data_IF_932290685798
#
_entry.id   IF_932290685798
#
_cell.length_a   1.000
_cell.length_b   1.000
_cell.length_c   1.000
_cell.angle_alpha   90.00
_cell.angle_beta   90.00
_cell.angle_gamma   90.00
#
_symmetry.space_group_name_H-M   'P 1'
#
loop_
_entity.id
_entity.type
_entity.pdbx_description
1 polymer ?
#
# COMPACT_ATOMS: atom_id res chain seq x y z
N UNK A 1 1.50 -28.18 12.87
CA UNK A 1 1.20 -27.27 13.94
C UNK A 1 0.64 -25.97 12.48
N UNK A 2 -0.34 -25.90 12.27
CA UNK A 2 -1.05 -24.37 11.50
C UNK A 2 -0.40 -23.35 12.38
N UNK A 3 0.32 -22.59 11.38
CA UNK A 3 0.68 -20.66 11.66
C UNK A 3 -0.44 -20.26 10.98
N UNK A 4 -1.16 -19.38 12.16
CA UNK A 4 -2.25 -18.35 12.14
C UNK A 4 -2.01 -17.32 11.12
N UNK A 5 -2.58 -17.31 10.25
CA UNK A 5 -2.95 -15.80 9.38
C UNK A 5 -2.95 -14.82 10.13
N UNK A 6 -1.89 -13.80 10.56
CA UNK A 6 -2.19 -12.52 10.71
C UNK A 6 -3.20 -12.05 10.02
N UNK A 7 -3.81 -10.83 11.41
CA UNK A 7 -5.16 -10.50 11.16
C UNK A 7 -4.93 -9.55 10.27
N UNK A 8 -4.64 -9.05 9.81
CA UNK A 8 -4.22 -7.63 9.00
C UNK A 8 -3.74 -8.40 7.59
N UNK A 9 -3.22 -9.29 7.30
CA UNK A 9 -2.67 -9.72 5.74
C UNK A 9 -4.21 -9.92 4.92
N UNK A 10 -5.29 -10.14 5.13
CA UNK A 10 -6.13 -9.95 4.55
C UNK A 10 -6.43 -8.32 3.87
N UNK A 11 -6.17 -7.38 4.83
CA UNK A 11 -6.63 -5.90 4.81
C UNK A 11 -5.29 -6.04 3.82
N UNK A 12 -4.00 -5.85 4.05
CA UNK A 12 -2.63 -5.79 2.98
C UNK A 12 -2.89 -6.75 1.97
N UNK A 13 -3.92 -7.82 1.65
CA UNK A 13 -3.45 -8.17 0.46
C UNK A 13 -4.49 -7.80 -0.68
N UNK A 14 -5.39 -7.21 -0.10
CA UNK A 14 -6.92 -6.46 -1.02
C UNK A 14 -6.10 -5.02 -1.41
N UNK A 15 -5.04 -4.12 -0.30
CA UNK A 15 -4.83 -3.15 -0.51
C UNK A 15 -3.35 -3.23 -1.66
N UNK A 16 -2.62 -4.24 -1.70
CA UNK A 16 -1.33 -4.62 -2.73
C UNK A 16 -2.67 -4.59 -4.48
N UNK A 17 -3.52 -5.85 -4.21
CA UNK A 17 -4.36 -6.14 -5.39
C UNK A 17 -4.84 -4.62 -5.91
N UNK A 18 -5.62 -3.73 -5.18
CA UNK A 18 -6.07 -2.62 -5.68
C UNK A 18 -4.74 -1.63 -6.45
N UNK A 19 -3.70 -1.98 -5.98
CA UNK A 19 -2.72 -1.18 -6.56
C UNK A 19 -2.08 -1.80 -8.02
N UNK A 20 -3.20 -2.52 -8.39
CA UNK A 20 -2.64 -3.27 -9.41
C UNK A 20 -1.20 -4.75 -9.43
N UNK A 21 -1.27 -4.92 -8.31
CA UNK A 21 0.39 -6.17 -7.98
C UNK A 21 -0.50 -7.18 -8.20
N UNK A 22 0.07 -8.09 -9.08
CA UNK A 22 0.01 -9.13 -9.04
C UNK A 22 0.90 -10.30 -7.97
N UNK A 23 0.15 -10.83 -6.76
CA UNK A 23 0.04 -11.82 -6.04
C UNK A 23 0.24 -13.49 -6.33
N UNK A 24 1.71 -13.56 -6.20
CA UNK A 24 2.04 -14.82 -5.93
C UNK A 24 1.94 -15.71 -4.65
N UNK A 25 1.86 -16.87 -4.00
CA UNK A 25 1.50 -17.40 -2.74
C UNK A 25 3.19 -18.56 -3.04
N UNK A 26 4.56 -18.44 -2.21
CA UNK A 26 5.37 -19.27 -2.21
C UNK A 26 5.33 -20.01 -0.74
N UNK A 27 5.24 -21.17 -0.61
CA UNK A 27 5.18 -21.90 0.37
C UNK A 27 5.81 -23.28 0.67
N UNK A 28 6.54 -23.29 1.65
CA UNK A 28 7.36 -24.76 2.04
C UNK A 28 5.96 -25.74 2.33
N UNK A 29 5.03 -25.34 2.93
CA UNK A 29 4.16 -26.66 3.56
C UNK A 29 3.56 -27.25 2.30
N UNK A 30 2.32 -27.88 2.68
CA UNK A 30 1.42 -28.94 1.64
C UNK A 30 1.07 -28.01 0.93
N UNK A 31 0.66 -28.72 -0.26
CA UNK A 31 -0.01 -27.99 -1.27
C UNK A 31 -1.34 -27.43 -0.88
N UNK A 32 -2.08 -28.48 -0.03
CA UNK A 32 -3.44 -28.10 0.12
C UNK A 32 -3.62 -26.89 1.35
N UNK A 33 -2.13 -26.74 1.90
CA UNK A 33 -2.43 -25.60 3.27
C UNK A 33 -2.17 -24.49 2.49
N UNK A 34 -1.27 -24.47 1.62
CA UNK A 34 -1.04 -23.51 0.97
C UNK A 34 -2.36 -22.53 -0.33
N UNK A 35 -2.79 -23.88 -0.93
CA UNK A 35 -4.16 -23.23 -2.12
C UNK A 35 -5.42 -23.14 -0.49
N UNK A 36 -5.41 -23.85 0.64
CA UNK A 36 -6.50 -23.24 1.57
C UNK A 36 -5.98 -21.63 2.13
N UNK A 37 -4.93 -21.29 2.35
CA UNK A 37 -4.48 -20.10 2.45
C UNK A 37 -4.86 -19.05 1.59
N UNK A 38 -4.38 -19.08 0.49
CA UNK A 38 -4.76 -18.29 -0.68
C UNK A 38 -5.82 -18.54 -1.43
N UNK A 39 -6.87 -19.10 -0.83
CA UNK A 39 -7.91 -19.20 -1.12
C UNK A 39 -9.18 -18.18 -0.23
N UNK A 40 -8.32 -18.43 1.20
CA UNK A 40 -8.81 -16.82 2.26
C UNK A 40 -8.45 -15.83 2.03
N UNK A 41 -7.26 -15.81 1.78
CA UNK A 41 -6.52 -14.09 0.69
C UNK A 41 -7.16 -14.10 -0.34
N UNK A 42 -7.91 -14.79 -1.61
CA UNK A 42 -7.87 -14.66 -3.00
C UNK A 42 -6.93 -14.19 -3.58
N UNK A 43 -5.13 -15.20 -3.17
CA UNK A 43 -4.35 -15.21 -4.31
C UNK A 43 -4.56 -16.16 -5.44
N UNK A 44 -4.90 -15.87 -6.56
CA UNK A 44 -4.98 -16.84 -7.65
C UNK A 44 -3.68 -17.62 -7.81
N UNK A 45 -2.36 -17.67 -7.77
CA UNK A 45 -1.63 -18.28 -7.99
C UNK A 45 -0.80 -18.68 -6.76
N UNK A 46 -0.91 -19.75 -5.93
CA UNK A 46 -0.05 -20.61 -5.44
C UNK A 46 1.03 -21.80 -6.06
N UNK A 47 2.69 -21.65 -5.17
CA UNK A 47 3.18 -23.04 -5.39
C UNK A 47 3.35 -23.30 -3.63
N UNK A 48 2.64 -24.06 -3.33
CA UNK A 48 3.20 -25.34 -2.18
C UNK A 48 4.29 -26.08 -2.66
N UNK A 49 4.81 -26.83 -1.28
CA UNK A 49 6.03 -27.91 -1.06
C UNK A 49 7.21 -27.64 -1.82
N UNK A 50 7.28 -25.97 -1.68
CA UNK A 50 8.70 -25.97 -2.38
C UNK A 50 10.31 -26.08 -1.43
N UNK A 51 10.72 -26.05 -2.01
CA UNK A 51 12.20 -26.49 -1.49
C UNK A 51 12.75 -24.55 -1.53
N UNK A 52 13.64 -24.15 -1.27
CA UNK A 52 14.57 -22.94 -1.07
C UNK A 52 14.60 -22.87 -2.88
N UNK A 53 15.20 -23.47 -3.54
CA UNK A 53 15.45 -23.32 -5.24
C UNK A 53 14.30 -23.39 -5.62
N UNK A 54 13.16 -23.90 -5.29
CA UNK A 54 11.98 -24.12 -5.76
C UNK A 54 11.49 -22.23 -5.80
N UNK A 55 11.50 -21.96 -4.75
CA UNK A 55 11.28 -20.59 -4.81
C UNK A 55 12.34 -19.42 -5.45
N UNK A 56 13.53 -19.25 -5.28
CA UNK A 56 14.45 -18.91 -6.69
C UNK A 56 14.14 -18.89 -8.08
N UNK A 57 13.67 -20.43 -8.35
CA UNK A 57 12.88 -20.56 -9.60
C UNK A 57 11.76 -19.82 -10.35
N UNK A 58 10.44 -19.37 -8.78
CA UNK A 58 9.59 -18.61 -9.71
C UNK A 58 9.95 -17.82 -9.90
N UNK A 59 10.56 -16.87 -9.07
CA UNK A 59 10.92 -15.81 -9.22
C UNK A 59 11.51 -15.49 -10.79
N UNK A 60 12.54 -15.90 -10.94
CA UNK A 60 13.75 -16.13 -12.60
C UNK A 60 12.74 -16.35 -13.11
N UNK A 61 11.92 -17.33 -13.23
CA UNK A 61 10.73 -17.86 -14.09
C UNK A 61 9.56 -16.63 -14.45
N UNK A 62 9.11 -15.60 -13.55
CA UNK A 62 8.50 -14.51 -13.65
C UNK A 62 9.52 -13.54 -13.81
N UNK A 63 10.59 -13.13 -13.26
CA UNK A 63 11.34 -12.77 -14.79
C UNK A 63 11.12 -12.54 -15.95
N UNK A 64 11.40 -14.06 -16.11
CA UNK A 64 11.83 -14.57 -17.42
C UNK A 64 10.50 -14.22 -18.40
N UNK A 65 8.97 -14.17 -18.25
CA UNK A 65 8.36 -13.33 -18.27
C UNK A 65 7.84 -11.89 -18.83
N UNK A 66 8.95 -11.21 -17.99
CA UNK A 66 9.35 -9.51 -18.10
C UNK A 66 8.11 -9.13 -17.01
N UNK A 67 7.80 -9.61 -16.16
CA UNK A 67 7.23 -9.16 -15.09
C UNK A 67 8.75 -8.66 -13.61
N UNK A 68 8.41 -7.61 -13.29
CA UNK A 68 9.46 -6.81 -12.43
C UNK A 68 8.76 -7.57 -10.79
N UNK A 69 9.59 -8.72 -10.11
CA UNK A 69 9.77 -9.33 -9.06
C UNK A 69 10.04 -8.44 -7.78
N UNK A 70 8.77 -8.40 -6.92
CA UNK A 70 9.56 -8.15 -5.82
C UNK A 70 9.00 -9.63 -4.64
N UNK A 71 10.21 -9.60 -3.66
CA UNK A 71 9.93 -10.94 -2.82
C UNK A 71 9.66 -10.97 -0.99
N UNK A 72 8.80 -11.32 -0.81
CA UNK A 72 8.71 -11.08 0.71
C UNK A 72 8.84 -12.02 1.40
N UNK A 73 9.87 -12.29 2.14
CA UNK A 73 10.36 -13.47 3.12
C UNK A 73 10.69 -12.83 4.55
N UNK A 74 11.17 -13.98 5.58
CA UNK A 74 11.55 -13.47 6.86
C UNK A 74 12.37 -14.37 7.53
N UNK A 75 12.90 -15.81 6.36
CA UNK A 75 13.71 -17.29 6.78
C UNK A 75 14.89 -17.13 6.06
N UNK A 76 15.69 -17.60 6.32
CA UNK A 76 17.08 -18.03 5.73
C UNK A 76 16.76 -19.01 4.81
N UNK A 77 15.62 -19.24 4.25
CA UNK A 77 15.27 -20.32 3.26
C UNK A 77 14.80 -19.15 2.23
N UNK A 78 14.60 -18.25 2.56
CA UNK A 78 13.87 -17.46 1.16
C UNK A 78 14.82 -16.23 0.83
N UNK A 79 16.28 -16.16 1.50
CA UNK A 79 17.83 -15.39 1.29
C UNK A 79 17.63 -15.50 -0.16
N UNK A 80 17.77 -16.93 -1.04
CA UNK A 80 18.31 -16.99 -2.21
C UNK A 80 17.34 -15.94 -3.51
N UNK A 81 15.80 -16.27 -2.60
CA UNK A 81 14.92 -15.46 -3.82
C UNK A 81 14.72 -13.89 -3.20
N UNK A 82 15.24 -13.84 -2.57
CA UNK A 82 15.16 -12.33 -1.97
C UNK A 82 16.12 -11.63 -2.35
N UNK A 83 17.53 -12.10 -3.09
CA UNK A 83 18.27 -11.52 -3.20
C UNK A 83 18.44 -11.66 -5.14
N UNK A 84 17.49 -12.74 -5.68
CA UNK A 84 16.99 -12.86 -7.14
C UNK A 84 15.94 -11.70 -7.65
N UNK A 85 15.25 -11.52 -6.47
CA UNK A 85 14.22 -10.26 -6.94
C UNK A 85 14.25 -9.03 -7.17
N UNK A 86 13.76 -8.26 -8.41
CA UNK A 86 14.11 -6.66 -8.14
C UNK A 86 13.97 -5.99 -7.18
N UNK A 87 12.86 -6.25 -5.89
CA UNK A 87 13.64 -5.90 -4.83
C UNK A 87 12.76 -6.88 -3.68
N UNK A 88 14.01 -7.60 -2.70
CA UNK A 88 14.06 -8.01 -1.71
C UNK A 88 12.97 -7.39 -0.53
N UNK A 89 11.87 -7.88 -0.07
CA UNK A 89 11.62 -7.08 1.17
C UNK A 89 12.06 -7.81 2.03
N UNK A 90 12.21 -7.98 3.46
CA UNK A 90 12.67 -8.73 5.00
C UNK A 90 11.72 -8.06 5.62
N UNK A 91 10.90 -9.41 6.47
CA UNK A 91 9.70 -8.90 7.94
C UNK A 91 11.47 -8.58 8.81
N UNK A 92 10.76 -7.28 9.60
CA UNK A 92 12.59 -6.99 10.84
C UNK A 92 12.19 -7.85 12.20
N UNK A 93 11.26 -8.90 12.22
CA UNK A 93 11.29 -9.97 12.80
C UNK A 93 12.12 -11.21 12.28
N UNK A 94 12.77 -11.11 11.13
CA UNK A 94 13.05 -12.08 10.42
C UNK A 94 14.82 -12.38 10.80
N UNK A 95 14.99 -13.21 9.97
CA UNK A 95 16.70 -14.02 10.55
C UNK A 95 17.75 -13.30 9.77
N UNK A 96 18.45 -12.99 10.53
CA UNK A 96 19.83 -11.93 10.36
C UNK A 96 20.11 -12.29 8.70
N UNK A 97 20.05 -13.25 8.28
CA UNK A 97 20.48 -13.85 6.46
C UNK A 97 19.89 -13.01 5.81
N UNK A 98 18.03 -13.52 6.24
CA UNK A 98 17.02 -12.57 5.23
C UNK A 98 16.99 -10.99 5.30
N UNK A 99 17.35 -10.59 6.25
CA UNK A 99 17.96 -8.95 6.41
C UNK A 99 18.63 -8.32 5.61
N UNK A 100 20.13 -8.94 5.32
CA UNK A 100 21.24 -8.97 4.78
C UNK A 100 21.08 -9.38 3.50
N UNK A 101 20.05 -9.91 2.74
CA UNK A 101 19.42 -10.33 1.48
C UNK A 101 18.87 -9.77 0.89
N UNK A 102 17.88 -8.59 1.37
CA UNK A 102 16.61 -8.09 1.40
C UNK A 102 17.14 -6.55 1.18
N UNK A 103 16.77 -5.61 -0.13
CA UNK A 103 16.84 -4.31 -0.25
C UNK A 103 16.46 -3.58 0.77
N UNK A 104 15.16 -4.18 1.10
CA UNK A 104 14.16 -3.21 2.61
C UNK A 104 13.99 -3.80 3.34
N UNK A 105 14.10 -3.68 4.73
CA UNK A 105 14.03 -3.80 5.89
C UNK A 105 12.68 -3.74 6.00
N UNK A 106 11.70 -4.08 6.41
CA UNK A 106 10.20 -3.99 7.20
C UNK A 106 10.66 -3.71 8.78
N UNK A 107 10.20 -2.74 9.37
CA UNK A 107 10.51 -2.88 10.82
C UNK A 107 9.17 -2.93 11.43
N UNK A 108 8.01 -3.92 11.36
CA UNK A 108 6.91 -4.73 11.79
C UNK A 108 6.70 -5.34 10.90
N UNK A 109 5.75 -6.64 11.31
CA UNK A 109 5.54 -7.35 11.21
C UNK A 109 4.14 -7.52 10.09
N UNK A 110 3.99 -6.52 9.79
CA UNK A 110 3.14 -6.02 9.15
C UNK A 110 3.50 -6.20 7.09
N UNK A 111 2.49 -7.12 6.32
CA UNK A 111 2.40 -7.01 4.88
C UNK A 111 2.10 -5.19 4.45
N UNK A 112 1.48 -4.48 5.24
CA UNK A 112 0.39 -3.47 4.58
C UNK A 112 2.42 -2.32 4.49
N UNK A 113 3.37 -2.86 4.83
CA UNK A 113 4.85 -2.06 5.23
C UNK A 113 5.17 -2.27 3.69
N UNK A 114 4.96 -3.48 3.14
CA UNK A 114 5.50 -3.67 0.96
C UNK A 114 4.77 -2.63 0.98
N UNK A 115 3.31 -2.51 1.09
CA UNK A 115 2.34 -1.52 0.44
C UNK A 115 2.59 -0.30 0.34
N UNK A 116 3.27 0.29 1.62
CA UNK A 116 3.65 1.66 2.35
C UNK A 116 4.83 2.13 1.52
N UNK A 117 5.90 1.16 1.30
CA UNK A 117 6.81 0.91 0.79
C UNK A 117 6.78 1.26 -0.97
N UNK A 118 6.00 0.68 -1.42
CA UNK A 118 5.63 0.92 -2.96
C UNK A 118 5.11 2.24 -3.11
N UNK A 119 3.94 2.32 -2.36
CA UNK A 119 3.39 3.65 -2.74
C UNK A 119 4.79 4.52 -2.45
N UNK A 120 5.44 4.94 -1.30
CA UNK A 120 6.26 6.22 -1.55
C UNK A 120 7.11 6.05 -1.88
N UNK A 121 7.43 5.10 -2.61
CA UNK A 121 8.44 4.67 -3.33
C UNK A 121 7.84 5.76 -5.32
N UNK A 122 6.67 5.31 -5.37
CA UNK A 122 6.10 5.72 -6.70
C UNK A 122 5.60 7.10 -6.83
N UNK A 123 5.52 7.43 -5.10
CA UNK A 123 5.30 8.74 -5.28
C UNK A 123 6.75 10.00 -5.36
N UNK A 124 7.92 9.02 -4.49
CA UNK A 124 8.59 9.84 -5.30
C UNK A 124 9.62 9.87 -6.34
N UNK A 125 8.80 8.68 -7.17
CA UNK A 125 9.71 8.59 -8.68
C UNK A 125 8.80 9.61 -9.56
N UNK A 126 7.44 10.23 -9.03
CA UNK A 126 6.85 11.19 -9.83
C UNK A 126 7.19 12.45 -9.15
N UNK A 127 7.92 12.96 -8.00
CA UNK A 127 8.46 13.52 -7.65
C UNK A 127 9.53 14.21 -8.10
N UNK A 128 10.52 12.66 -8.37
CA UNK A 128 12.06 13.15 -9.05
C UNK A 128 11.40 13.41 -10.61
N UNK A 129 10.63 13.01 -11.43
CA UNK A 129 10.15 13.43 -12.55
C UNK A 129 9.70 14.58 -13.01
N UNK A 130 9.27 15.02 -11.83
CA UNK A 130 8.44 16.61 -12.05
C UNK A 130 9.85 17.38 -11.54
N UNK A 131 10.65 17.32 -11.35
CA UNK A 131 11.74 18.08 -10.94
C UNK A 131 13.19 17.93 -12.30
N UNK A 132 13.28 16.78 -12.53
CA UNK A 132 13.74 16.73 -13.98
C UNK A 132 13.24 17.63 -15.31
N UNK A 133 11.69 17.40 -15.33
CA UNK A 133 10.77 17.94 -16.22
C UNK A 133 11.16 19.65 -16.45
N UNK A 134 11.27 20.00 -15.09
CA UNK A 134 11.57 21.53 -14.79
C UNK A 134 12.87 21.60 -15.20
N UNK A 135 13.80 21.09 -14.54
CA UNK A 135 15.26 21.47 -14.77
C UNK A 135 15.68 21.07 -16.50
N UNK A 136 15.19 19.78 -17.00
CA UNK A 136 15.43 20.14 -18.55
C UNK A 136 14.62 21.45 -19.50
N UNK A 137 12.97 21.28 -19.36
CA UNK A 137 12.72 23.00 -19.77
C UNK A 137 13.62 24.06 -19.48
N UNK A 138 14.37 24.53 -18.52
CA UNK A 138 14.70 25.73 -18.33
C UNK A 138 16.13 25.42 -19.04
N UNK A 139 17.10 24.37 -19.19
CA UNK A 139 18.11 24.21 -19.97
C UNK A 139 18.02 24.31 -21.50
N UNK A 140 16.67 23.43 -21.83
CA UNK A 140 16.10 23.50 -23.25
C UNK A 140 15.99 24.68 -23.50
N UNK A 141 15.66 26.10 -22.98
CA UNK A 141 15.74 27.37 -23.22
C UNK A 141 16.21 28.34 -23.01
N UNK A 142 17.62 27.89 -21.88
CA UNK A 142 18.70 28.69 -21.48
C UNK A 142 19.82 28.43 -22.55
N UNK A 143 19.84 27.26 -22.92
CA UNK A 143 21.28 27.20 -23.52
C UNK A 143 21.35 27.43 -25.06
N UNK A 144 19.87 27.39 -25.80
CA UNK A 144 20.18 28.20 -27.22
C UNK A 144 19.93 29.64 -27.32
N UNK A 145 19.11 29.97 -26.20
CA UNK A 145 19.36 31.50 -25.89
C UNK A 145 20.94 32.38 -25.50
N UNK A 146 21.28 31.80 -24.59
CA UNK A 146 22.71 31.88 -24.00
C UNK A 146 23.91 31.60 -25.50
N UNK A 147 23.49 30.63 -25.98
CA UNK A 147 24.84 30.36 -27.17
C UNK A 147 23.71 31.59 -28.39
N UNK A 148 22.38 32.52 -28.37
CA UNK A 148 22.68 33.32 -29.29
C UNK A 148 21.83 33.29 -30.63
N UNK A 149 21.23 31.83 -30.54
CA UNK A 149 20.11 31.40 -31.13
C UNK A 149 18.87 32.32 -31.77
N UNK A 150 18.50 33.38 -30.77
CA UNK A 150 17.66 34.29 -31.08
C UNK A 150 18.25 35.51 -31.44
N UNK A 151 19.26 35.57 -31.05
CA UNK A 151 20.20 37.19 -31.48
C UNK A 151 19.99 38.07 -32.86
N UNK A 152 19.94 36.95 -33.77
CA UNK A 152 19.64 37.95 -35.02
C UNK A 152 18.29 38.60 -35.33
N UNK A 153 17.39 37.81 -34.41
CA UNK A 153 15.97 38.26 -34.72
C UNK A 153 15.18 39.10 -33.33
N UNK A 154 15.83 39.08 -32.30
CA UNK A 154 15.40 39.87 -30.99
C UNK A 154 16.40 40.45 -30.45
N UNK A 155 17.60 40.59 -30.85
CA UNK A 155 19.15 41.14 -30.10
C UNK A 155 19.39 40.69 -28.94
N UNK A 156 18.54 39.54 -28.29
CA UNK A 156 19.00 39.15 -26.71
C UNK A 156 19.85 37.89 -26.62
N UNK A 157 20.67 38.67 -25.88
CA UNK A 157 22.13 37.50 -25.40
C UNK A 157 21.38 37.07 -23.86
N UNK A 158 21.39 35.59 -23.24
CA UNK A 158 21.02 35.43 -21.83
C UNK A 158 22.10 36.25 -21.04
N UNK A 159 22.01 37.20 -20.28
CA UNK A 159 22.80 37.70 -19.56
C UNK A 159 23.64 36.79 -18.00
N UNK A 160 24.50 36.55 -17.61
CA UNK A 160 25.27 35.82 -16.42
C UNK A 160 24.19 35.72 -15.45
N UNK A 161 24.11 37.03 -15.59
CA UNK A 161 23.12 37.22 -13.93
C UNK A 161 21.94 36.47 -13.49
N UNK A 162 21.02 36.32 -14.60
CA UNK A 162 19.23 35.96 -14.79
C UNK A 162 19.70 34.25 -15.31
N UNK A 163 20.57 33.55 -15.86
CA UNK A 163 20.92 32.82 -15.54
C UNK A 163 21.58 31.69 -14.31
N UNK A 164 22.09 32.74 -13.05
CA UNK A 164 22.34 32.55 -11.85
C UNK A 164 21.20 32.62 -11.06
N UNK A 165 19.95 33.67 -11.32
CA UNK A 165 18.97 34.00 -10.44
C UNK A 165 17.76 32.63 -10.99
N UNK A 166 17.91 31.86 -12.06
CA UNK A 166 17.26 31.12 -12.49
C UNK A 166 17.72 29.83 -12.04
N UNK A 167 19.17 29.43 -11.63
CA UNK A 167 19.56 28.87 -11.04
C UNK A 167 19.06 28.04 -9.66
N UNK A 168 19.57 29.66 -8.89
CA UNK A 168 19.10 29.96 -7.44
C UNK A 168 17.36 29.49 -7.01
N UNK A 169 17.13 30.33 -8.28
CA UNK A 169 15.40 29.94 -7.89
C UNK A 169 14.93 28.49 -8.61
N UNK A 170 15.42 27.61 -9.07
CA UNK A 170 15.24 26.16 -9.74
C UNK A 170 15.90 25.76 -8.39
N UNK A 171 16.78 25.80 -7.80
CA UNK A 171 17.38 24.88 -6.75
C UNK A 171 16.17 25.09 -5.03
N UNK A 172 15.87 25.99 -5.33
CA UNK A 172 14.68 26.48 -4.34
C UNK A 172 12.84 25.71 -4.50
N UNK A 173 12.65 25.24 -6.02
CA UNK A 173 11.32 25.06 -6.52
C UNK A 173 11.43 23.52 -6.12
N UNK A 174 12.84 23.13 -6.60
CA UNK A 174 13.39 21.53 -6.72
C UNK A 174 13.19 21.22 -5.05
N UNK A 175 13.43 21.88 -4.24
CA UNK A 175 13.46 21.74 -2.73
C UNK A 175 12.66 21.57 -2.28
N UNK A 176 11.55 22.75 -2.63
CA UNK A 176 10.37 22.79 -2.48
C UNK A 176 9.53 21.84 -2.59
N UNK A 177 9.43 21.23 -3.65
CA UNK A 177 8.76 20.23 -4.62
C UNK A 177 8.58 19.06 -3.55
N UNK A 178 10.22 18.58 -3.25
CA UNK A 178 10.87 17.72 -2.38
C UNK A 178 10.39 17.58 -1.14
N UNK A 179 9.97 18.65 -0.96
CA UNK A 179 9.79 18.38 0.64
C UNK A 179 8.01 18.34 0.69
N UNK A 180 6.91 18.59 -0.37
CA UNK A 180 5.74 17.69 -0.46
C UNK A 180 5.51 16.28 0.04
N UNK A 181 6.78 15.68 -0.18
CA UNK A 181 7.06 14.34 0.42
C UNK A 181 6.83 14.06 1.69
N UNK A 182 7.40 14.76 2.83
CA UNK A 182 6.94 14.55 3.77
C UNK A 182 5.59 14.69 4.41
N UNK A 183 4.82 15.21 3.58
CA UNK A 183 3.23 15.53 4.07
C UNK A 183 2.27 14.04 3.66
N UNK A 184 3.24 13.49 2.82
CA UNK A 184 2.42 12.03 1.86
C UNK A 184 2.47 11.23 2.82
N UNK A 185 0.47 10.94 2.70
CA UNK A 185 0.46 9.66 3.85
C UNK A 185 -0.21 8.87 2.45
N UNK A 186 0.54 7.47 2.93
CA UNK A 186 -0.04 6.21 1.85
C UNK A 186 -1.21 6.12 2.92
N UNK A 187 -2.45 5.69 1.69
CA UNK A 187 -3.66 5.30 1.83
C UNK A 187 -3.81 3.97 2.34
N UNK A 188 -3.33 3.75 3.80
CA UNK A 188 -3.36 2.94 4.85
C UNK A 188 -4.89 3.32 5.48
N UNK A 189 -5.36 4.30 5.36
CA UNK A 189 -6.63 4.57 6.10
C UNK A 189 -7.96 4.16 6.14
N UNK A 190 -7.99 2.63 5.14
CA UNK A 190 -8.95 1.89 4.89
C UNK A 190 -8.54 0.72 5.60
N UNK A 191 -7.50 0.41 6.03
CA UNK A 191 -7.23 -0.28 7.50
C UNK A 191 -7.77 -0.38 8.49
N UNK A 192 -8.61 0.91 8.99
CA UNK A 192 -9.71 1.11 9.73
C UNK A 192 -10.91 1.02 8.48
N UNK A 193 -11.04 0.10 8.12
CA UNK A 193 -12.73 0.31 7.69
C UNK A 193 -13.88 0.49 8.78
N UNK A 194 -14.20 1.59 8.80
CA UNK A 194 -14.98 2.14 9.95
C UNK A 194 -16.29 2.02 9.18
N UNK A 195 -17.23 1.42 9.34
CA UNK A 195 -18.90 2.09 8.82
C UNK A 195 -19.16 3.01 9.81
N UNK A 196 -19.65 3.87 9.40
CA UNK A 196 -20.57 4.46 9.96
C UNK A 196 -22.25 4.52 9.78
N UNK A 197 -22.73 4.20 10.53
CA UNK A 197 -24.37 3.87 10.12
C UNK A 197 -25.19 4.95 11.29
N UNK A 198 -26.11 5.53 10.46
CA UNK A 198 -26.70 6.18 11.59
C UNK A 198 -28.14 5.38 11.77
N UNK A 199 -28.54 4.91 12.74
CA UNK A 199 -29.26 3.56 13.56
C UNK A 199 -30.41 4.77 14.50
N UNK A 200 -31.90 4.61 13.79
CA UNK A 200 -32.85 5.29 14.35
C UNK A 200 -33.92 3.96 14.80
N UNK A 201 -34.83 5.03 15.89
CA UNK A 201 -35.23 4.05 17.19
C UNK A 201 -34.72 3.49 18.28
N UNK A 202 -33.80 3.64 18.37
CA UNK A 202 -32.66 3.14 19.84
C UNK A 202 -33.23 4.53 20.67
N UNK A 203 -33.73 4.30 21.44
CA UNK A 203 -34.67 5.21 22.88
C UNK A 203 -33.85 5.38 24.42
N UNK A 204 -33.61 3.56 24.56
CA UNK A 204 -32.44 3.51 25.87
C UNK A 204 -30.92 3.15 25.93
N UNK A 205 -30.36 2.83 26.58
CA UNK A 205 -29.23 2.04 26.94
C UNK A 205 -29.22 0.35 26.76
N UNK A 206 -29.87 -0.28 26.82
CA UNK A 206 -30.85 -1.25 26.17
C UNK A 206 -30.67 -1.20 24.71
N UNK A 207 -31.52 -0.62 23.78
CA UNK A 207 -31.15 -0.36 22.85
C UNK A 207 -29.99 -0.38 22.12
N UNK A 208 -28.83 0.08 22.41
CA UNK A 208 -27.60 0.45 22.13
C UNK A 208 -27.36 -1.07 22.25
N UNK A 209 -26.94 -1.31 23.24
CA UNK A 209 -26.36 -2.71 23.73
C UNK A 209 -27.63 -4.07 22.68
N UNK A 210 -28.38 -4.00 22.27
CA UNK A 210 -29.36 -4.89 21.33
C UNK A 210 -28.34 -4.74 19.93
N UNK A 211 -28.50 -3.42 19.38
CA UNK A 211 -28.01 -2.98 18.23
C UNK A 211 -26.50 -3.55 17.87
N UNK A 212 -25.51 -3.07 18.90
CA UNK A 212 -24.00 -3.66 19.21
C UNK A 212 -24.12 -5.06 18.67
N UNK A 213 -24.83 -6.22 19.82
CA UNK A 213 -24.89 -7.24 19.83
C UNK A 213 -25.43 -7.98 18.33
N UNK A 214 -26.17 -7.06 18.10
CA UNK A 214 -26.29 -7.74 16.05
C UNK A 214 -25.67 -7.27 15.12
N UNK A 215 -24.70 -6.31 15.37
CA UNK A 215 -23.89 -5.69 14.69
C UNK A 215 -22.45 -7.17 14.77
N UNK A 216 -22.30 -6.91 15.87
CA UNK A 216 -20.91 -8.03 16.60
C UNK A 216 -21.21 -9.37 15.99
N UNK A 217 -22.33 -9.30 15.57
CA UNK A 217 -22.62 -10.93 15.04
C UNK A 217 -22.39 -11.01 13.78
N UNK A 218 -22.47 -10.24 12.61
CA UNK A 218 -22.22 -10.30 11.65
C UNK A 218 -20.95 -10.58 11.01
N UNK A 219 -20.84 -11.28 10.05
CA UNK A 219 -19.54 -11.69 9.53
C UNK A 219 -18.50 -10.83 9.46
N UNK A 220 -17.02 -10.96 9.73
CA UNK A 220 -15.79 -9.83 9.49
C UNK A 220 -16.35 -8.05 9.85
N UNK A 221 -16.96 -8.70 11.07
CA UNK A 221 -17.07 -6.99 11.92
C UNK A 221 -16.22 -7.43 12.96
N UNK A 222 -15.02 -6.61 13.14
CA UNK A 222 -14.23 -7.18 14.34
C UNK A 222 -14.66 -6.48 15.88
N UNK A 223 -15.36 -4.84 15.24
CA UNK A 223 -16.22 -4.41 17.05
C UNK A 223 -16.83 -3.58 16.38
N UNK A 224 -18.27 -2.89 17.05
CA UNK A 224 -19.04 -1.92 16.82
C UNK A 224 -18.94 -1.57 18.31
N UNK A 225 -19.27 0.05 18.06
CA UNK A 225 -19.52 0.71 19.06
C UNK A 225 -20.46 1.75 18.76
N UNK A 226 -21.72 1.90 19.54
CA UNK A 226 -22.98 2.17 19.14
C UNK A 226 -23.10 3.52 20.39
N UNK A 227 -23.24 4.65 20.01
CA UNK A 227 -23.62 5.90 20.52
C UNK A 227 -25.16 6.30 20.68
N UNK A 228 -25.66 6.62 21.86
CA UNK A 228 -27.09 7.02 21.77
C UNK A 228 -27.20 8.17 21.43
N UNK A 229 -26.44 9.39 22.03
CA UNK A 229 -26.39 10.54 22.03
C UNK A 229 -26.30 11.42 20.37
N UNK A 230 -25.64 10.58 20.02
CA UNK A 230 -25.28 11.17 18.75
C UNK A 230 -26.10 9.95 17.68
N UNK A 231 -26.91 9.27 17.71
CA UNK A 231 -27.69 7.87 17.19
C UNK A 231 -26.76 7.40 16.15
N UNK A 232 -25.53 6.95 16.42
CA UNK A 232 -24.29 6.53 15.20
C UNK A 232 -23.86 5.14 15.70
N UNK A 233 -23.74 4.18 15.10
CA UNK A 233 -23.05 2.79 15.43
C UNK A 233 -21.43 3.10 14.31
N UNK A 234 -20.53 3.27 15.20
CA UNK A 234 -19.23 2.73 14.35
C UNK A 234 -18.65 1.19 14.35
N UNK A 235 -18.78 0.87 13.01
CA UNK A 235 -18.52 -0.69 12.85
C UNK A 235 -17.15 -0.43 12.43
N UNK A 236 -16.15 -1.36 12.70
CA UNK A 236 -14.73 -1.57 12.49
C UNK A 236 -14.51 -3.32 11.55
N UNK A 237 -14.58 -3.29 10.47
CA UNK A 237 -14.15 -4.78 10.02
C UNK A 237 -14.45 -4.82 8.51
N UNK A 238 -14.37 -5.67 7.94
CA UNK A 238 -14.69 -5.52 6.49
C UNK A 238 -16.03 -6.20 6.12
N UNK A 239 -17.10 -6.30 6.69
CA UNK A 239 -18.24 -6.83 6.68
C UNK A 239 -18.87 -5.54 5.47
N UNK A 240 -19.61 -6.27 4.93
CA UNK A 240 -20.55 -5.52 3.20
C UNK A 240 -21.47 -4.46 4.26
N UNK A 241 -21.78 -3.55 3.84
CA UNK A 241 -22.86 -2.45 4.25
C UNK A 241 -24.43 -3.20 4.27
N UNK A 242 -24.53 -3.70 3.32
CA UNK A 242 -25.67 -4.27 3.19
C UNK A 242 -26.12 -5.35 4.16
N UNK A 243 -24.69 -6.15 4.64
CA UNK A 243 -24.91 -7.54 5.70
C UNK A 243 -25.34 -6.15 6.87
N UNK A 244 -24.38 -5.53 7.19
CA UNK A 244 -24.94 -4.78 8.33
C UNK A 244 -26.07 -3.82 8.30
N UNK A 245 -26.62 -3.05 7.65
CA UNK A 245 -27.87 -2.57 7.56
C UNK A 245 -28.81 -3.73 7.28
N UNK A 246 -29.10 -4.75 6.89
CA UNK A 246 -29.54 -6.17 7.54
C UNK A 246 -29.78 -6.67 8.29
N UNK A 247 -28.61 -6.45 9.41
CA UNK A 247 -28.39 -6.99 10.71
C UNK A 247 -29.28 -5.94 11.77
N UNK A 248 -28.99 -5.01 11.61
CA UNK A 248 -30.03 -3.72 12.21
C UNK A 248 -31.29 -4.08 11.71
N UNK A 249 -31.79 -4.23 10.91
CA UNK A 249 -33.31 -4.17 10.58
C UNK A 249 -33.86 -5.87 11.39
N UNK A 250 -33.26 -6.66 11.40
CA UNK A 250 -33.60 -7.50 12.36
C UNK A 250 -33.37 -7.42 13.08
N UNK A 251 -32.84 -6.91 13.76
CA UNK A 251 -32.75 -6.10 15.70
C UNK A 251 -34.11 -5.29 16.06
N UNK A 252 -34.83 -4.74 14.67
CA UNK A 252 -36.12 -3.67 14.78
C UNK A 252 -35.86 -2.50 14.87
N UNK A 253 -34.78 -2.37 14.06
CA UNK A 253 -34.23 -0.68 13.99
C UNK A 253 -33.73 -0.53 12.44
N UNK A 254 -33.80 1.03 12.10
CA UNK A 254 -33.73 1.55 10.74
C UNK A 254 -32.41 1.88 10.61
N UNK A 255 -31.72 1.57 9.58
CA UNK A 255 -30.23 1.89 9.88
C UNK A 255 -29.85 2.29 8.59
N UNK A 256 -29.15 4.06 7.93
CA UNK A 256 -28.55 4.47 6.85
C UNK A 256 -27.18 4.76 6.93
N UNK A 257 -26.58 4.38 5.67
CA UNK A 257 -25.19 4.82 5.74
C UNK A 257 -25.09 6.62 6.11
N UNK A 258 -24.01 6.77 6.31
CA UNK A 258 -23.14 8.50 6.51
C UNK A 258 -22.37 9.05 5.47
#
# INVERSE_FOLDING_TARGET
MKDPIRADTPAAVRLLQRQGIRLVLCSGDSRHTAEAVATQLGIDEVHGEMLPEGKLKVVQMLQAQGHRVGMVGDGVNDAPALAQADTGFAIGSGTDVAIDNADVTLAGDSLASVSTAIAISRATLRNIRQNLFGAFIYNLIGIPLAAGLFYPFTGWLLPPMFASLAMALSSVTVVSNANRLRFFKPDLEEMSMSVELKVTGMTCPHCVAHVKKALEAVSEVESAEVDLESSRALVKGSADTAQLLGAVEQAGYSAELV
#
